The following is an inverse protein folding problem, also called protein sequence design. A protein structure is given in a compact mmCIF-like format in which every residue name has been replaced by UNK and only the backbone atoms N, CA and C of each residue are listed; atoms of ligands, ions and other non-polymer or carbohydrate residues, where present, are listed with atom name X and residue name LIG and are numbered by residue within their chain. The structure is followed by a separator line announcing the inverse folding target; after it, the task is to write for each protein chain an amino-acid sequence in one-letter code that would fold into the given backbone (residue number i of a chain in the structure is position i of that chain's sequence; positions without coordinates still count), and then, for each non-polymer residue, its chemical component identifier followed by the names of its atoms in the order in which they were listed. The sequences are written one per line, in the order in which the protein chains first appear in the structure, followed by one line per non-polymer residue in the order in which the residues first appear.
data_IF_832951050395
#
_entry.id   IF_832951050395
#
_cell.length_a   1.000
_cell.length_b   1.000
_cell.length_c   1.000
_cell.angle_alpha   90.00
_cell.angle_beta   90.00
_cell.angle_gamma   90.00
#
_symmetry.space_group_name_H-M   'P 1'
#
loop_
_entity.id
_entity.type
_entity.pdbx_description
1 polymer ?
#
# COMPACT_ATOMS: atom_id res chain seq x y z
N UNK A 1 9.01 29.39 -18.60
CA UNK A 1 8.05 29.27 -19.81
C UNK A 1 8.82 28.91 -20.96
N UNK A 2 8.22 28.85 -22.10
CA UNK A 2 9.11 28.45 -23.82
C UNK A 2 9.22 30.43 -23.80
N UNK A 3 8.51 30.93 -23.71
CA UNK A 3 8.83 32.39 -23.88
C UNK A 3 10.26 33.00 -23.08
N UNK A 4 9.93 32.55 -22.42
CA UNK A 4 11.25 33.31 -20.92
C UNK A 4 13.06 32.10 -21.26
N UNK A 5 12.66 31.39 -21.04
CA UNK A 5 13.70 30.51 -21.17
C UNK A 5 13.80 29.65 -22.54
N UNK A 6 13.61 29.43 -23.54
CA UNK A 6 13.71 28.73 -24.85
C UNK A 6 13.12 27.71 -25.33
N UNK A 7 12.78 26.88 -23.66
CA UNK A 7 12.87 25.29 -23.40
C UNK A 7 11.61 24.93 -22.84
N UNK A 8 11.24 23.88 -23.10
CA UNK A 8 10.08 23.24 -22.23
C UNK A 8 10.03 23.19 -21.33
N UNK A 9 9.34 23.60 -20.12
CA UNK A 9 9.29 23.32 -18.53
C UNK A 9 9.08 21.83 -18.12
N UNK A 10 8.49 21.14 -19.07
CA UNK A 10 8.01 19.71 -18.81
C UNK A 10 8.14 18.97 -19.67
N UNK A 11 8.92 17.74 -19.35
CA UNK A 11 9.06 16.77 -20.43
C UNK A 11 8.21 15.51 -20.69
N UNK A 12 7.32 15.41 -19.61
CA UNK A 12 6.07 14.85 -19.25
C UNK A 12 4.95 15.45 -18.90
N UNK A 13 3.78 15.68 -19.10
CA UNK A 13 2.73 15.81 -18.80
C UNK A 13 1.82 15.03 -18.62
N UNK A 14 1.08 14.72 -17.73
CA UNK A 14 -0.27 13.59 -17.09
C UNK A 14 -1.42 14.33 -17.47
N UNK A 15 -2.21 13.96 -17.63
CA UNK A 15 -3.74 14.37 -17.75
C UNK A 15 -4.67 13.45 -17.61
N UNK A 16 -5.59 13.80 -16.92
CA UNK A 16 -6.90 12.71 -16.17
C UNK A 16 -7.69 13.63 -16.80
N UNK A 17 -9.20 12.71 -16.62
CA UNK A 17 -10.29 13.07 -16.68
C UNK A 17 -11.04 13.46 -15.47
N UNK A 18 -12.21 13.72 -15.53
CA UNK A 18 -13.15 14.65 -15.00
C UNK A 18 -13.44 13.80 -13.41
N UNK A 19 -14.23 14.17 -12.16
CA UNK A 19 -14.49 13.35 -11.76
C UNK A 19 -15.60 13.55 -10.96
N UNK A 20 -16.94 12.78 -11.31
CA UNK A 20 -18.00 11.96 -11.63
C UNK A 20 -18.67 11.84 -9.86
N UNK A 21 -19.93 11.81 -9.71
CA UNK A 21 -20.70 11.11 -8.85
C UNK A 21 -20.92 9.66 -8.94
N UNK A 22 -20.68 8.69 -7.74
CA UNK A 22 -20.62 7.53 -7.74
C UNK A 22 -21.83 6.97 -9.08
N UNK A 23 -22.80 7.40 -9.27
CA UNK A 23 -23.82 7.19 -10.24
C UNK A 23 -23.55 7.42 -11.69
N UNK A 24 -22.00 7.63 -11.63
CA UNK A 24 -21.59 8.34 -13.30
C UNK A 24 -22.14 9.26 -13.86
N UNK A 25 -22.77 10.11 -13.03
CA UNK A 25 -23.96 11.58 -13.79
C UNK A 25 -22.24 12.78 -13.38
N UNK A 26 -22.45 14.20 -13.91
CA UNK A 26 -21.75 15.42 -13.30
C UNK A 26 -22.05 15.28 -11.80
N UNK A 27 -21.05 16.15 -11.06
CA UNK A 27 -21.29 16.53 -10.00
C UNK A 27 -20.99 17.78 -9.64
N UNK A 28 -21.69 18.64 -10.05
CA UNK A 28 -21.86 20.06 -10.71
C UNK A 28 -22.19 20.52 -8.74
N UNK A 29 -21.24 21.59 -8.28
CA UNK A 29 -21.27 21.78 -6.98
C UNK A 29 -22.89 22.86 -6.98
N UNK A 30 -23.50 23.10 -8.35
CA UNK A 30 -24.82 23.77 -7.74
C UNK A 30 -26.36 22.45 -7.85
N UNK A 31 -25.77 21.56 -7.67
CA UNK A 31 -26.80 20.07 -7.86
C UNK A 31 -26.77 19.35 -6.40
N UNK A 32 -25.83 19.85 -5.67
CA UNK A 32 -25.38 19.07 -4.13
C UNK A 32 -25.17 17.91 -4.44
N UNK A 33 -24.53 17.42 -5.37
CA UNK A 33 -24.14 16.18 -5.93
C UNK A 33 -22.70 16.18 -5.66
N UNK A 34 -22.06 17.10 -5.30
CA UNK A 34 -20.25 17.29 -5.00
C UNK A 34 -20.16 16.56 -3.31
N UNK A 35 -19.52 16.14 -2.99
CA UNK A 35 -19.31 15.39 -1.80
C UNK A 35 -18.04 17.00 -1.74
N UNK A 36 -18.35 17.30 -0.50
CA UNK A 36 -17.30 18.26 -0.15
C UNK A 36 -16.00 17.37 0.61
N UNK A 37 -14.69 18.14 0.02
CA UNK A 37 -13.84 17.56 0.13
C UNK A 37 -13.35 16.96 1.93
N UNK A 38 -13.51 17.98 2.64
CA UNK A 38 -13.68 17.85 4.50
C UNK A 38 -14.50 17.18 5.06
N UNK A 39 -15.97 16.91 4.19
CA UNK A 39 -16.74 16.06 4.72
C UNK A 39 -16.00 14.32 3.94
N UNK A 40 -15.72 14.39 3.23
CA UNK A 40 -15.13 12.81 2.18
C UNK A 40 -13.96 12.58 3.16
N UNK A 41 -12.92 13.08 3.89
CA UNK A 41 -11.75 13.18 4.82
C UNK A 41 -12.17 12.29 6.05
N UNK A 42 -13.24 12.50 6.38
CA UNK A 42 -14.17 12.78 8.02
C UNK A 42 -14.59 11.46 7.47
N UNK A 43 -15.29 11.09 6.82
CA UNK A 43 -16.33 9.86 6.39
C UNK A 43 -15.48 8.81 5.82
N UNK A 44 -14.72 9.00 4.99
CA UNK A 44 -13.97 7.85 3.99
C UNK A 44 -12.42 7.54 4.51
N UNK A 45 -11.69 8.99 4.80
CA UNK A 45 -9.84 8.55 5.17
C UNK A 45 -9.67 9.39 3.96
N UNK A 46 -8.33 10.23 4.21
CA UNK A 46 -7.68 10.76 3.05
C UNK A 46 -6.54 9.53 2.44
N UNK A 47 -6.53 8.40 2.73
CA UNK A 47 -5.97 7.13 1.99
C UNK A 47 -7.04 6.51 1.58
N UNK A 48 -8.25 6.48 1.64
CA UNK A 48 -8.93 5.76 0.52
C UNK A 48 -9.60 6.68 -0.29
N UNK A 49 -9.59 7.65 -0.20
CA UNK A 49 -9.71 8.66 -1.44
C UNK A 49 -8.55 8.84 -2.38
N UNK A 50 -7.09 8.89 -1.74
CA UNK A 50 -5.90 8.56 -2.74
C UNK A 50 -5.67 7.36 -3.49
N UNK A 51 -6.03 6.30 -2.63
CA UNK A 51 -6.33 5.02 -3.23
C UNK A 51 -7.52 5.11 -4.73
N UNK A 52 -8.78 5.62 -4.15
CA UNK A 52 -9.67 5.87 -5.47
C UNK A 52 -8.77 6.67 -6.95
N UNK A 53 -8.37 7.81 -6.31
CA UNK A 53 -7.70 8.27 -7.26
C UNK A 53 -6.70 7.39 -8.31
N UNK A 54 -6.10 7.21 -7.44
CA UNK A 54 -4.51 6.09 -7.93
C UNK A 54 -5.04 4.36 -8.71
N UNK A 55 -5.74 4.16 -8.40
CA UNK A 55 -6.92 2.78 -9.08
C UNK A 55 -6.98 3.40 -10.62
N UNK A 56 -7.44 4.35 -10.51
CA UNK A 56 -8.12 4.54 -11.93
C UNK A 56 -7.46 5.15 -12.93
N UNK A 57 -7.51 4.84 -14.43
CA UNK A 57 -7.17 4.86 -15.28
C UNK A 57 -7.05 6.45 -15.94
N UNK A 58 -6.20 7.35 -15.85
CA UNK A 58 -6.21 8.53 -16.25
C UNK A 58 -6.63 8.77 -17.23
N UNK A 59 -7.26 8.32 -18.41
CA UNK A 59 -7.81 8.89 -19.76
C UNK A 59 -9.10 8.30 -19.35
N UNK A 60 -9.55 7.59 -17.80
CA UNK A 60 -11.15 7.49 -18.06
C UNK A 60 -11.85 8.51 -16.77
N UNK A 61 -13.25 8.85 -16.49
CA UNK A 61 -13.60 9.55 -16.14
C UNK A 61 -13.66 8.34 -14.82
N UNK A 62 -13.38 9.47 -13.40
CA UNK A 62 -13.26 8.74 -12.07
C UNK A 62 -14.63 9.16 -11.49
N UNK A 63 -14.96 7.77 -10.73
CA UNK A 63 -16.73 7.48 -10.18
C UNK A 63 -16.19 7.57 -8.71
N UNK A 64 -16.45 8.57 -7.78
CA UNK A 64 -16.10 8.81 -6.36
C UNK A 64 -17.64 9.27 -5.71
N UNK A 65 -17.52 8.63 -4.39
CA UNK A 65 -18.34 8.33 -3.86
C UNK A 65 -18.26 7.47 -2.26
N UNK A 66 -19.10 7.06 -1.63
CA UNK A 66 -19.26 6.09 -0.37
C UNK A 66 -19.40 5.19 -0.57
N UNK A 67 -19.66 4.50 -1.67
CA UNK A 67 -19.95 3.12 -2.01
C UNK A 67 -18.60 2.76 -3.14
N UNK A 68 -18.03 3.08 -3.59
CA UNK A 68 -15.99 2.61 -4.09
C UNK A 68 -15.11 3.45 -2.80
N UNK A 69 -15.67 4.13 -1.75
CA UNK A 69 -15.14 3.89 -0.63
C UNK A 69 -14.71 2.86 0.41
N UNK A 70 -15.72 2.17 0.38
CA UNK A 70 -16.15 1.34 1.09
C UNK A 70 -15.80 -0.21 0.67
N UNK A 71 -15.66 -0.20 -0.82
CA UNK A 71 -15.15 -1.45 -1.44
C UNK A 71 -13.51 -1.05 -1.44
N UNK A 72 -12.96 0.26 -1.35
CA UNK A 72 -11.51 -0.03 -0.64
C UNK A 72 -11.56 -0.18 0.52
N UNK A 73 -12.03 0.43 1.32
CA UNK A 73 -12.22 -0.09 2.57
C UNK A 73 -11.93 -1.44 3.40
N UNK A 74 -12.64 -2.70 2.89
CA UNK A 74 -13.10 -3.84 2.45
C UNK A 74 -11.53 -4.28 2.19
N UNK A 75 -11.40 -3.76 0.79
CA UNK A 75 -10.02 -4.82 0.36
C UNK A 75 -8.52 -4.54 1.32
N UNK A 76 -8.70 -3.32 2.11
CA UNK A 76 -7.74 -2.77 2.94
C UNK A 76 -7.20 -3.45 4.31
N UNK A 77 -8.53 -3.89 4.86
CA UNK A 77 -9.19 -4.78 5.87
C UNK A 77 -8.22 -6.05 5.93
N UNK A 78 -7.86 -6.66 4.79
CA UNK A 78 -7.12 -7.93 4.53
C UNK A 78 -5.78 -7.72 4.77
N UNK A 79 -5.05 -6.46 4.39
CA UNK A 79 -3.98 -6.37 4.78
C UNK A 79 -3.56 -6.01 5.93
N UNK A 80 -4.67 -5.28 6.78
CA UNK A 80 -4.64 -4.84 8.17
C UNK A 80 -4.57 -5.87 8.96
N UNK A 81 -5.39 -7.08 8.98
CA UNK A 81 -5.42 -8.20 9.24
C UNK A 81 -3.76 -9.05 9.15
N UNK A 82 -3.25 -8.77 8.11
CA UNK A 82 -2.05 -9.67 8.09
C UNK A 82 -1.32 -8.79 8.83
N UNK A 83 -1.69 -7.70 9.02
CA UNK A 83 -0.25 -6.90 10.07
C UNK A 83 -0.86 -7.38 11.47
N UNK A 84 -2.24 -7.29 11.79
CA UNK A 84 -2.20 -7.26 13.10
C UNK A 84 -1.95 -9.13 13.83
N UNK A 85 -2.35 -10.13 12.87
CA UNK A 85 -1.54 -11.67 12.52
C UNK A 85 -0.01 -11.56 13.35
N UNK A 86 0.55 -11.20 12.54
CA UNK A 86 1.85 -10.85 12.79
C UNK A 86 2.43 -10.14 14.07
N UNK A 87 1.51 -8.79 14.37
CA UNK A 87 1.80 -8.28 15.60
C UNK A 87 1.18 -9.06 16.48
N UNK A 88 0.27 -9.75 16.67
CA UNK A 88 -0.31 -10.52 18.01
C UNK A 88 0.40 -11.63 17.96
N UNK A 89 1.19 -12.55 16.55
CA UNK A 89 1.86 -13.99 17.33
C UNK A 89 3.33 -13.25 17.87
N UNK A 90 4.15 -12.44 16.49
CA UNK A 90 5.42 -11.45 17.20
C UNK A 90 5.45 -11.15 18.55
N UNK A 91 4.30 -10.79 19.40
CA UNK A 91 4.17 -10.44 20.64
C UNK A 91 4.14 -11.39 21.60
N UNK A 92 3.18 -12.68 21.36
CA UNK A 92 3.47 -14.08 22.04
C UNK A 92 4.38 -14.53 21.81
N UNK A 93 5.01 -14.75 20.90
CA UNK A 93 6.65 -16.01 20.97
C UNK A 93 8.11 -14.75 21.31
N UNK A 94 8.10 -13.47 21.73
CA UNK A 94 9.03 -12.78 21.63
C UNK A 94 10.05 -12.12 20.69
N UNK A 95 9.28 -12.29 19.45
CA UNK A 95 10.07 -11.93 18.25
C UNK A 95 10.52 -10.75 18.09
N UNK A 96 11.84 -10.17 17.20
CA UNK A 96 12.65 -9.26 17.58
C UNK A 96 13.00 -9.15 16.16
N UNK A 97 12.52 -8.52 15.11
CA UNK A 97 12.70 -7.82 14.30
C UNK A 97 14.09 -7.18 13.44
N UNK A 98 15.12 -7.94 12.66
CA UNK A 98 16.25 -6.76 12.63
C UNK A 98 16.05 -6.10 11.17
N UNK A 99 16.71 -4.58 11.43
CA UNK A 99 16.43 -3.47 10.57
C UNK A 99 17.54 -4.21 9.14
N UNK A 100 17.55 -3.89 8.10
CA UNK A 100 17.79 -3.81 7.12
C UNK A 100 18.29 -5.30 6.50
N UNK A 101 17.99 -6.41 7.40
CA UNK A 101 18.02 -7.56 7.19
C UNK A 101 17.53 -8.07 6.10
N UNK A 102 17.79 -8.86 4.56
CA UNK A 102 16.50 -9.88 3.88
C UNK A 102 16.45 -11.09 4.44
N UNK A 103 15.87 -11.45 5.01
CA UNK A 103 16.10 -12.85 5.09
C UNK A 103 16.28 -14.18 4.24
N UNK A 104 16.87 -15.35 4.56
CA UNK A 104 17.07 -16.18 3.41
C UNK A 104 16.65 -17.37 4.06
N UNK A 105 15.66 -17.46 3.91
CA UNK A 105 14.97 -18.81 4.41
C UNK A 105 15.50 -20.04 3.42
N UNK A 106 14.83 -21.34 4.56
CA UNK A 106 14.90 -22.40 4.02
C UNK A 106 14.20 -23.15 3.31
N UNK A 107 13.13 -23.17 4.08
CA UNK A 107 11.41 -23.48 3.38
C UNK A 107 11.49 -23.07 2.28
N UNK A 108 10.41 -24.03 1.61
CA UNK A 108 10.11 -23.55 0.14
C UNK A 108 9.38 -22.46 -0.34
N UNK A 109 8.24 -22.43 0.75
CA UNK A 109 6.81 -21.56 1.17
C UNK A 109 7.48 -19.78 1.25
N UNK A 110 8.50 -19.90 2.19
CA UNK A 110 8.82 -18.69 2.92
C UNK A 110 10.00 -18.42 1.62
N UNK A 111 10.83 -19.03 0.95
CA UNK A 111 11.69 -18.79 -0.34
C UNK A 111 10.57 -18.06 -1.34
N UNK A 112 9.30 -18.48 -1.87
CA UNK A 112 8.44 -18.23 -2.64
C UNK A 112 7.74 -16.66 -2.14
N UNK A 113 7.39 -16.48 -0.95
CA UNK A 113 7.27 -15.16 -0.43
C UNK A 113 8.51 -13.88 -0.70
N UNK A 114 9.26 -14.82 -0.43
CA UNK A 114 10.91 -13.54 -1.16
C UNK A 114 10.82 -13.23 -1.97
N UNK A 115 10.73 -14.23 -2.96
CA UNK A 115 10.96 -13.71 -4.47
C UNK A 115 9.60 -13.10 -4.61
N UNK A 116 8.24 -13.51 -4.02
CA UNK A 116 7.02 -12.56 -4.31
C UNK A 116 6.80 -11.31 -4.08
N UNK A 117 7.72 -10.95 -2.92
CA UNK A 117 8.01 -9.67 -2.55
C UNK A 117 8.90 -8.86 -3.27
N UNK A 118 10.26 -9.53 -3.57
CA UNK A 118 11.41 -8.99 -4.17
C UNK A 118 10.67 -8.72 -5.68
N UNK A 119 9.57 -9.17 -6.30
CA UNK A 119 8.57 -9.07 -8.25
C UNK A 119 7.28 -8.05 -7.21
N UNK A 120 7.19 -7.60 -6.30
CA UNK A 120 6.12 -6.34 -5.91
C UNK A 120 7.05 -5.41 -6.26
N UNK A 121 8.07 -5.02 -5.12
CA UNK A 121 8.97 -4.06 -5.50
C UNK A 121 9.50 -3.49 -6.82
N UNK A 122 9.84 -4.75 -7.46
CA UNK A 122 10.57 -4.96 -9.21
C UNK A 122 9.11 -3.89 -9.74
N UNK A 123 7.65 -4.67 -9.77
CA UNK A 123 6.57 -4.26 -10.36
C UNK A 123 6.35 -3.13 -9.94
N UNK A 124 6.33 -2.75 -8.88
CA UNK A 124 5.79 -0.97 -8.44
C UNK A 124 6.79 -0.36 -8.64
N UNK A 125 8.16 -0.38 -8.88
CA UNK A 125 8.86 0.40 -9.37
C UNK A 125 8.89 0.84 -10.41
N UNK A 126 8.68 -0.34 -11.83
CA UNK A 126 8.42 0.47 -13.21
C UNK A 126 6.88 0.75 -13.45
N UNK A 127 5.87 0.44 -12.30
CA UNK A 127 5.21 1.11 -12.75
C UNK A 127 5.38 2.42 -12.40
N UNK A 128 5.98 3.11 -11.15
CA UNK A 128 5.99 4.51 -10.46
C UNK A 128 6.97 5.38 -11.35
N UNK A 129 7.69 4.60 -12.22
CA UNK A 129 8.82 5.09 -12.86
C UNK A 129 7.91 5.50 -14.49
N UNK A 130 7.00 4.58 -14.76
CA UNK A 130 6.01 5.31 -15.56
C UNK A 130 4.78 6.36 -15.21
N UNK A 131 4.82 6.75 -13.79
CA UNK A 131 3.51 7.82 -13.55
C UNK A 131 1.95 6.85 -13.84
N UNK A 132 2.62 5.29 -13.72
CA UNK A 132 1.22 4.39 -13.30
C UNK A 132 0.97 3.62 -12.41
N UNK A 133 0.22 4.64 -11.58
CA UNK A 133 -0.33 4.62 -9.99
C UNK A 133 -1.56 2.97 -10.42
N UNK A 134 -2.34 3.20 -11.37
CA UNK A 134 -3.08 1.74 -11.73
C UNK A 134 -2.58 0.96 -11.79
N UNK A 135 -1.17 0.78 -12.01
CA UNK A 135 -0.41 -0.64 -11.38
C UNK A 135 0.35 -0.99 -10.85
N UNK A 136 0.40 -0.32 -9.99
CA UNK A 136 0.59 -0.15 -8.54
C UNK A 136 0.45 -0.73 -8.04
N UNK A 137 -1.19 -0.14 -7.64
CA UNK A 137 -2.61 -0.82 -7.29
C UNK A 137 -2.53 -2.04 -7.26
N UNK A 138 -2.84 -2.57 -8.69
CA UNK A 138 -3.09 -4.17 -8.93
C UNK A 138 -2.03 -4.84 -8.47
N UNK A 139 -0.41 -4.57 -8.61
CA UNK A 139 0.58 -5.58 -8.50
C UNK A 139 0.09 -5.77 -6.69
N UNK A 140 0.05 -4.16 -5.77
CA UNK A 140 -0.01 -4.76 -4.67
C UNK A 140 -1.49 -5.30 -3.57
N UNK A 141 -2.46 -5.16 -4.41
CA UNK A 141 -3.75 -6.28 -4.75
C UNK A 141 -3.49 -7.37 -4.26
N UNK A 142 -2.59 -7.59 -5.51
CA UNK A 142 -2.57 -9.12 -6.16
C UNK A 142 -1.57 -9.49 -4.91
N UNK A 143 -0.03 -9.14 -4.44
CA UNK A 143 0.62 -9.54 -3.54
C UNK A 143 -0.08 -9.53 -2.10
N UNK A 144 -1.13 -8.67 -1.52
CA UNK A 144 -1.87 -8.95 -0.30
C UNK A 144 -2.88 -10.23 -0.55
N UNK A 145 -3.20 -10.18 -1.58
CA UNK A 145 -4.02 -11.41 -1.80
C UNK A 145 -2.92 -12.80 -1.88
N UNK A 146 -2.12 -12.91 -2.13
CA UNK A 146 -1.18 -14.13 -1.96
C UNK A 146 -0.67 -14.56 -0.73
N UNK A 147 0.00 -12.77 -0.43
CA UNK A 147 -0.05 -12.99 0.98
C UNK A 147 -0.77 -13.10 2.29
N UNK A 148 -2.21 -13.34 2.38
CA UNK A 148 -3.00 -13.69 2.88
C UNK A 148 -3.79 -14.59 2.86
N UNK A 149 -4.25 -15.28 1.51
CA UNK A 149 -4.86 -16.81 1.36
C UNK A 149 -4.27 -17.53 1.05
N UNK A 150 -2.81 -17.52 0.83
CA UNK A 150 -1.90 -18.22 0.11
C UNK A 150 -0.78 -18.31 1.74
N UNK A 151 0.12 -17.70 1.47
CA UNK A 151 1.20 -18.11 2.70
C UNK A 151 1.01 -17.57 3.97
N UNK A 152 0.46 -16.84 4.48
CA UNK A 152 -0.75 -17.09 6.07
C UNK A 152 -1.77 -17.98 6.33
N UNK A 153 -2.24 -18.44 5.52
CA UNK A 153 -3.26 -19.21 5.91
C UNK A 153 -2.57 -20.73 5.81
N UNK A 154 -1.31 -20.92 4.87
CA UNK A 154 -0.77 -22.48 4.87
C UNK A 154 0.38 -22.55 5.88
N UNK A 155 0.81 -21.11 6.24
CA UNK A 155 1.80 -21.55 7.42
C UNK A 155 1.25 -20.70 8.70
N UNK A 156 0.15 -20.81 8.84
CA UNK A 156 -0.64 -20.45 10.63
C UNK A 156 -0.28 -21.26 11.41
N UNK A 157 -0.06 -22.47 11.58
CA UNK A 157 0.53 -22.87 12.63
C UNK A 157 1.93 -22.59 13.12
N UNK A 158 2.78 -22.42 12.14
CA UNK A 158 4.24 -22.29 12.81
C UNK A 158 4.35 -20.73 13.27
N UNK A 159 3.36 -19.82 13.62
CA UNK A 159 3.02 -18.85 13.94
C UNK A 159 2.50 -18.84 15.53
N UNK A 160 1.87 -19.86 16.11
CA UNK A 160 1.76 -20.81 16.69
C UNK A 160 3.20 -21.25 18.08
N UNK A 161 4.11 -21.29 17.67
CA UNK A 161 5.46 -21.38 18.26
C UNK A 161 6.65 -20.50 18.06
N UNK A 162 7.94 -20.72 18.14
CA UNK A 162 8.79 -19.94 17.93
C UNK A 162 9.77 -20.13 16.24
N UNK A 163 9.14 -20.71 15.35
CA UNK A 163 9.43 -20.34 14.30
C UNK A 163 9.92 -18.80 13.66
N UNK A 164 11.06 -19.16 13.99
CA UNK A 164 11.84 -16.87 13.60
C UNK A 164 12.18 -17.33 12.17
N UNK A 165 12.12 -18.16 11.63
CA UNK A 165 12.28 -17.93 9.67
C UNK A 165 11.28 -17.34 9.22
N UNK A 166 9.99 -17.96 9.55
CA UNK A 166 8.46 -17.71 9.70
C UNK A 166 8.26 -16.28 10.09
N UNK A 167 8.47 -15.74 10.99
CA UNK A 167 8.62 -14.62 11.62
C UNK A 167 9.09 -13.75 11.15
N UNK A 168 10.28 -13.89 10.56
CA UNK A 168 11.56 -13.17 9.62
C UNK A 168 10.79 -12.83 8.70
N UNK A 169 10.45 -13.47 7.68
CA UNK A 169 9.63 -13.61 6.25
C UNK A 169 8.62 -12.67 6.01
N UNK A 170 7.95 -13.15 7.11
CA UNK A 170 6.93 -12.39 7.07
C UNK A 170 6.54 -10.93 7.36
N UNK A 171 7.55 -10.53 8.17
CA UNK A 171 7.41 -9.44 8.98
C UNK A 171 8.33 -8.62 7.37
N UNK A 172 9.59 -8.80 6.87
CA UNK A 172 10.04 -8.34 6.07
C UNK A 172 9.32 -7.86 4.62
N UNK A 173 8.25 -8.89 4.43
CA UNK A 173 7.15 -9.21 3.41
C UNK A 173 6.29 -7.43 3.64
N UNK A 174 6.05 -7.97 5.02
CA UNK A 174 5.27 -6.97 5.16
C UNK A 174 5.75 -5.03 5.25
N UNK A 175 6.79 -5.60 5.46
CA UNK A 175 7.42 -3.86 5.91
C UNK A 175 7.98 -3.32 4.12
N UNK A 176 8.31 -4.08 3.27
CA UNK A 176 8.62 -4.13 1.72
C UNK A 176 7.11 -3.56 0.96
N UNK A 177 5.86 -4.25 1.45
CA UNK A 177 4.73 -4.02 1.04
C UNK A 177 4.08 -2.43 1.56
N UNK A 178 4.60 -1.93 3.12
CA UNK A 178 4.16 -1.11 3.48
C UNK A 178 4.99 0.36 2.38
N UNK A 179 6.28 -0.01 2.23
CA UNK A 179 7.56 0.79 1.71
C UNK A 179 6.77 1.51 0.40
N UNK A 180 6.28 0.20 -0.49
CA UNK A 180 5.87 0.74 -1.70
C UNK A 180 4.47 0.94 -2.11
N UNK A 181 3.65 0.87 -1.06
CA UNK A 181 2.46 1.65 -1.26
C UNK A 181 2.34 3.05 -0.51
N UNK A 182 3.47 3.40 0.43
CA UNK A 182 3.42 4.89 1.11
C UNK A 182 2.80 5.97 -0.14
N UNK A 183 3.53 5.72 -0.75
CA UNK A 183 2.99 7.38 -1.93
C UNK A 183 1.63 7.54 -2.47
N UNK A 184 1.07 6.17 -2.33
CA UNK A 184 -0.10 5.70 -2.28
C UNK A 184 -1.16 6.22 -1.17
N UNK A 185 -0.94 5.52 0.00
CA UNK A 185 -1.42 5.17 1.10
C UNK A 185 -0.78 5.82 1.92
N UNK A 186 -0.31 7.79 2.22
CA UNK A 186 0.81 7.54 3.18
C UNK A 186 0.39 7.76 4.79
N UNK A 187 -0.39 7.43 5.44
CA UNK A 187 -1.04 7.57 6.57
C UNK A 187 -1.26 6.33 6.94
N UNK A 188 -1.96 5.93 6.53
CA UNK A 188 -1.73 4.32 6.98
C UNK A 188 -0.37 3.21 6.85
N UNK A 189 0.46 3.84 5.58
CA UNK A 189 1.68 3.15 5.88
C UNK A 189 2.38 3.72 6.69
N UNK A 190 2.36 5.01 7.22
CA UNK A 190 3.57 5.75 8.15
C UNK A 190 2.54 4.87 9.56
N UNK A 191 1.30 4.99 9.80
CA UNK A 191 1.51 4.41 11.14
C UNK A 191 1.87 2.85 10.99
N UNK A 192 1.38 2.13 10.27
CA UNK A 192 2.12 0.54 10.35
C UNK A 192 3.42 0.92 10.43
N UNK A 193 4.37 1.40 9.64
CA UNK A 193 5.95 1.34 9.94
C UNK A 193 6.43 1.81 11.42
N UNK A 194 5.35 2.44 11.97
CA UNK A 194 5.91 3.10 12.97
C UNK A 194 5.35 1.61 14.13
N UNK A 195 4.71 0.91 13.83
CA UNK A 195 4.03 -0.52 14.97
C UNK A 195 5.14 -1.78 14.09
N UNK A 196 5.36 -1.72 12.97
CA UNK A 196 6.54 -2.70 12.38
C UNK A 196 8.07 -2.72 12.37
N UNK A 197 7.98 -1.55 12.45
CA UNK A 197 9.54 -0.84 12.30
C UNK A 197 10.52 -0.01 13.90
N UNK A 198 9.79 0.97 13.64
CA UNK A 198 9.72 2.12 14.24
C UNK A 198 10.20 2.20 15.91
N UNK A 199 8.94 1.34 16.24
CA UNK A 199 8.84 0.97 17.64
C UNK A 199 9.79 -0.03 18.34
N UNK A 200 9.41 -1.15 17.47
CA UNK A 200 10.16 -2.81 18.03
C UNK A 200 11.73 -2.73 17.55
N UNK A 201 12.21 -1.53 16.37
CA UNK A 201 13.55 -1.55 15.91
C UNK A 201 14.48 -0.66 16.23
N UNK A 202 15.72 -0.36 17.30
CA UNK A 202 15.99 0.05 17.86
C UNK A 202 17.34 1.18 16.39
N UNK A 203 17.25 2.66 16.06
CA UNK A 203 18.18 3.01 15.03
C UNK A 203 17.56 2.88 13.71
N UNK A 204 16.55 2.36 13.46
CA UNK A 204 15.48 2.22 12.07
C UNK A 204 14.85 3.82 11.94
N UNK A 205 14.68 3.95 11.14
CA UNK A 205 14.10 4.98 10.72
C UNK A 205 12.68 5.47 10.98
N UNK A 206 12.11 6.69 11.68
CA UNK A 206 11.23 7.21 12.38
C UNK A 206 10.02 7.20 11.34
N UNK A 207 10.39 6.80 9.91
CA UNK A 207 9.02 7.47 8.92
C UNK A 207 9.67 6.24 7.77
N UNK A 208 8.70 5.33 7.05
CA UNK A 208 8.28 4.89 6.31
C UNK A 208 9.39 5.94 4.81
N UNK A 209 8.81 7.48 4.84
CA UNK A 209 9.53 8.73 4.18
C UNK A 209 10.61 8.96 3.95
N UNK A 210 11.79 7.99 5.26
CA UNK A 210 12.94 8.30 5.34
C UNK A 210 14.06 6.88 5.44
N UNK A 211 12.93 5.89 4.48
CA UNK A 211 13.90 4.84 5.01
C UNK A 211 14.48 4.70 3.53
N UNK A 212 13.85 4.83 2.48
CA UNK A 212 13.25 4.84 0.83
C UNK A 212 13.15 3.22 1.04
N UNK A 213 13.83 2.90 -0.51
CA UNK A 213 13.59 1.55 -1.06
C UNK A 213 14.72 1.58 -2.29
#
# INVERSE_FOLDING_TARGET
SVTLEGRSQYERVLAYERVRAETGKEAPKSTGNAIEANEAIERMGADVMRWIYSEQVPSQNVNFGYGPANEVKRRLLTFWNSVSFLVTYANIESFRPAWGERPAPVRSLDRWLVARTDQLVAETTAEYERFWTPGVVRAWESFVDDLSNWYIRRSRRRFYGDDQDAFATLWWSLVQSVQVIAPVMPFLADRLWRVLVAEPVEGAPASVFLAGW
#
